data_IF_563494641686
#
_entry.id   IF_563494641686
#
_cell.length_a   1.000
_cell.length_b   1.000
_cell.length_c   1.000
_cell.angle_alpha   90.00
_cell.angle_beta   90.00
_cell.angle_gamma   90.00
#
_symmetry.space_group_name_H-M   'P 1'
#
loop_
_entity.id
_entity.type
_entity.pdbx_description
1 polymer ?
#
# COMPACT_ATOMS: atom_id res chain seq x y z
N UNK A 1 -15.45 12.21 7.81
CA UNK A 1 -15.33 10.66 7.55
C UNK A 1 -15.63 9.82 8.80
N UNK A 2 -16.39 9.78 9.87
CA UNK A 2 -15.83 9.03 10.73
C UNK A 2 -15.64 7.57 10.89
N UNK A 3 -14.37 6.94 11.47
CA UNK A 3 -13.73 5.61 11.37
C UNK A 3 -14.54 4.81 12.76
N UNK A 4 -15.56 4.87 13.84
CA UNK A 4 -16.10 4.43 14.03
C UNK A 4 -17.70 5.05 14.30
N UNK A 5 -18.48 4.09 15.30
CA UNK A 5 -19.92 4.79 15.54
C UNK A 5 -19.99 5.93 16.70
N UNK A 6 -21.47 6.20 16.73
CA UNK A 6 -21.62 7.26 17.54
C UNK A 6 -21.08 6.99 19.00
N UNK A 7 -20.17 8.36 19.78
CA UNK A 7 -19.71 8.03 20.94
C UNK A 7 -20.79 8.17 22.14
N UNK A 8 -20.81 7.13 22.62
CA UNK A 8 -21.60 6.99 23.79
C UNK A 8 -21.92 8.64 25.04
N UNK A 9 -22.78 9.23 24.97
CA UNK A 9 -23.30 10.69 25.87
C UNK A 9 -22.64 10.67 27.26
N UNK A 10 -21.99 9.80 28.23
CA UNK A 10 -21.38 9.97 29.10
C UNK A 10 -20.45 8.87 29.19
N UNK A 11 -19.67 8.68 29.69
CA UNK A 11 -18.50 7.46 30.39
C UNK A 11 -18.67 7.24 31.45
N UNK A 12 -19.64 6.68 32.45
CA UNK A 12 -19.49 6.24 34.14
C UNK A 12 -18.00 6.47 34.26
N UNK A 13 -17.36 6.81 35.58
CA UNK A 13 -15.84 6.45 35.70
C UNK A 13 -15.65 5.34 36.60
N UNK A 14 -15.72 3.97 36.53
CA UNK A 14 -15.14 3.08 37.04
C UNK A 14 -13.58 3.13 36.30
N UNK A 15 -13.01 2.12 37.13
CA UNK A 15 -11.81 1.78 36.57
C UNK A 15 -11.45 1.74 34.98
N UNK A 16 -12.52 1.60 34.53
CA UNK A 16 -12.56 1.44 33.11
C UNK A 16 -12.31 2.95 32.00
N UNK A 17 -13.06 3.68 32.82
CA UNK A 17 -14.26 4.49 31.71
C UNK A 17 -12.35 5.57 31.35
N UNK A 18 -11.05 5.36 31.93
CA UNK A 18 -9.81 6.47 30.88
C UNK A 18 -9.81 5.54 30.17
N UNK A 19 -9.36 4.33 30.06
CA UNK A 19 -9.88 3.10 28.73
C UNK A 19 -10.05 3.44 27.36
N UNK A 20 -11.63 3.87 28.23
CA UNK A 20 -12.67 4.24 27.00
C UNK A 20 -12.76 5.65 26.12
N UNK A 21 -12.07 6.58 26.86
CA UNK A 21 -11.59 7.46 26.80
C UNK A 21 -10.38 7.72 25.91
N UNK A 22 -9.26 7.03 26.21
CA UNK A 22 -8.61 6.86 25.19
C UNK A 22 -8.81 6.23 23.92
N UNK A 23 -9.54 5.48 24.07
CA UNK A 23 -9.88 4.44 22.68
C UNK A 23 -10.80 5.90 21.81
N UNK A 24 -11.69 6.20 22.56
CA UNK A 24 -12.26 7.40 21.97
C UNK A 24 -11.68 8.89 21.38
N UNK A 25 -10.60 9.12 21.70
CA UNK A 25 -9.53 9.93 21.51
C UNK A 25 -8.30 9.63 20.24
N UNK A 26 -8.19 8.22 20.43
CA UNK A 26 -7.88 7.64 19.27
C UNK A 26 -8.37 7.43 17.93
N UNK A 27 -9.84 7.58 18.22
CA UNK A 27 -10.69 7.27 16.71
C UNK A 27 -11.14 8.79 16.63
N UNK A 28 -11.04 9.82 17.23
CA UNK A 28 -11.17 11.39 16.93
C UNK A 28 -10.55 11.84 16.29
N UNK A 29 -8.62 11.42 16.50
CA UNK A 29 -7.64 11.42 15.97
C UNK A 29 -7.63 11.05 14.80
N UNK A 30 -7.89 9.62 14.51
CA UNK A 30 -8.26 9.18 13.51
C UNK A 30 -8.83 9.39 12.03
N UNK A 31 -10.19 10.44 12.68
CA UNK A 31 -10.75 11.03 11.58
C UNK A 31 -10.28 12.32 11.48
N UNK A 32 -9.89 13.00 12.31
CA UNK A 32 -9.14 14.23 12.40
C UNK A 32 -7.89 14.04 10.81
N UNK A 33 -7.20 12.81 10.75
CA UNK A 33 -6.53 12.67 10.27
C UNK A 33 -7.08 11.97 8.57
N UNK A 34 -7.80 11.54 8.44
CA UNK A 34 -8.70 10.93 7.51
C UNK A 34 -9.02 11.79 6.53
N UNK A 35 -9.63 13.15 7.41
CA UNK A 35 -10.42 14.33 6.36
C UNK A 35 -9.13 15.18 5.86
N UNK A 36 -7.95 15.48 6.61
CA UNK A 36 -7.06 16.17 6.22
C UNK A 36 -6.65 15.09 4.71
N UNK A 37 -6.04 13.60 4.72
CA UNK A 37 -5.67 13.05 3.87
C UNK A 37 -6.42 13.82 2.51
N UNK A 38 -8.29 13.51 2.57
CA UNK A 38 -9.17 13.83 2.13
C UNK A 38 -9.08 14.67 1.16
N UNK A 39 -9.29 16.48 2.25
CA UNK A 39 -8.90 17.82 1.63
C UNK A 39 -7.50 17.74 0.49
N UNK A 40 -6.36 17.36 1.32
CA UNK A 40 -5.05 16.84 0.56
C UNK A 40 -5.34 16.53 -0.98
N UNK A 41 -6.19 15.27 -0.82
CA UNK A 41 -6.15 14.38 -2.26
C UNK A 41 -7.27 15.17 -3.09
N UNK A 42 -8.26 16.21 -2.93
CA UNK A 42 -9.36 16.49 -3.18
C UNK A 42 -8.78 17.96 -4.05
N UNK A 43 -7.80 18.54 -3.31
CA UNK A 43 -6.97 19.85 -3.77
C UNK A 43 -5.94 19.84 -4.72
N UNK A 44 -5.64 18.44 -4.87
CA UNK A 44 -4.40 18.03 -5.23
C UNK A 44 -4.69 17.55 -6.74
N UNK A 45 -3.80 18.54 -7.75
CA UNK A 45 -3.93 17.88 -9.42
C UNK A 45 -3.67 16.66 -9.71
N UNK A 46 -4.54 15.75 -10.59
CA UNK A 46 -4.31 14.41 -10.75
C UNK A 46 -2.74 14.56 -11.61
N UNK A 47 -2.37 13.48 -11.73
CA UNK A 47 -0.97 13.13 -12.22
C UNK A 47 -1.15 13.08 -14.16
N UNK A 48 -0.70 14.19 -14.29
CA UNK A 48 0.06 13.87 -16.23
C UNK A 48 0.96 12.57 -16.45
N UNK A 49 0.57 11.68 -15.76
CA UNK A 49 1.54 10.60 -15.61
C UNK A 49 0.60 9.39 -16.21
N UNK A 50 0.10 8.85 -17.08
CA UNK A 50 -0.85 7.51 -16.91
C UNK A 50 -0.29 6.43 -15.93
N UNK A 51 -0.66 5.76 -14.74
CA UNK A 51 -0.27 5.06 -14.12
C UNK A 51 -1.19 3.62 -14.52
N UNK A 52 -0.46 2.57 -15.23
CA UNK A 52 -1.04 1.56 -15.59
C UNK A 52 -1.41 0.59 -14.77
N UNK A 53 -2.77 0.75 -14.18
CA UNK A 53 -3.73 -0.07 -13.25
C UNK A 53 -4.43 -1.19 -13.46
N UNK A 54 -3.47 -2.24 -14.71
CA UNK A 54 -4.00 -2.88 -15.76
C UNK A 54 -2.84 -3.66 -16.68
N UNK A 55 -2.39 -5.35 -16.10
CA UNK A 55 -1.71 -5.63 -16.47
C UNK A 55 -2.04 -5.69 -18.49
N UNK A 56 -0.89 -4.89 -19.07
CA UNK A 56 -1.27 -5.27 -20.82
C UNK A 56 -0.71 -6.99 -20.98
N UNK A 57 -0.24 -7.28 -20.29
CA UNK A 57 -0.27 -9.19 -20.55
C UNK A 57 -1.02 -10.28 -20.21
N UNK A 58 -0.81 -11.66 -20.69
CA UNK A 58 -1.78 -12.51 -20.44
C UNK A 58 -1.21 -12.71 -18.93
N UNK A 59 -2.55 -12.88 -18.36
CA UNK A 59 -2.38 -12.83 -16.95
C UNK A 59 -3.71 -13.39 -16.08
N UNK A 60 -4.00 -14.40 -15.46
CA UNK A 60 -4.98 -14.53 -14.56
C UNK A 60 -6.03 -13.59 -14.11
N UNK A 61 -7.24 -13.71 -14.39
CA UNK A 61 -8.26 -12.81 -14.34
C UNK A 61 -8.36 -12.20 -12.81
N UNK A 62 -7.86 -13.50 -11.75
CA UNK A 62 -7.76 -12.23 -10.51
C UNK A 62 -6.85 -11.58 -9.85
N UNK A 63 -5.59 -11.46 -11.15
CA UNK A 63 -4.80 -10.82 -10.98
C UNK A 63 -3.97 -9.12 -12.25
N UNK A 64 -5.28 -9.42 -12.46
CA UNK A 64 -4.74 -8.09 -13.95
C UNK A 64 -4.81 -6.90 -13.13
N UNK A 65 -5.47 -6.57 -12.16
CA UNK A 65 -5.23 -5.23 -11.59
C UNK A 65 -4.22 -4.93 -10.66
N UNK A 66 -3.13 -4.04 -11.52
CA UNK A 66 -2.36 -3.40 -10.67
C UNK A 66 -2.53 -2.37 -9.39
N UNK A 67 -3.00 -2.81 -7.72
CA UNK A 67 -3.23 -2.13 -6.90
C UNK A 67 -1.80 -1.54 -6.46
N UNK A 68 -1.01 -1.48 -6.92
CA UNK A 68 0.43 -0.76 -6.71
C UNK A 68 0.08 0.47 -7.65
N UNK A 69 0.04 0.45 -8.94
CA UNK A 69 0.07 1.44 -9.62
C UNK A 69 -0.88 2.63 -8.83
N UNK A 70 -2.40 2.09 -7.88
CA UNK A 70 -3.19 3.27 -7.60
C UNK A 70 -2.70 3.53 -6.09
N UNK A 71 -2.20 2.52 -5.25
CA UNK A 71 -1.24 2.96 -4.38
C UNK A 71 -0.18 4.49 -4.56
N UNK A 72 0.30 4.19 -5.39
CA UNK A 72 1.80 5.15 -5.28
C UNK A 72 1.37 6.30 -6.08
N UNK A 73 0.19 6.25 -7.14
CA UNK A 73 -0.97 7.51 -7.70
C UNK A 73 -1.02 8.35 -6.66
N UNK A 74 -1.58 7.63 -5.26
CA UNK A 74 -2.75 8.31 -4.14
C UNK A 74 -1.17 9.21 -3.83
N UNK A 75 -0.04 8.21 -2.95
CA UNK A 75 1.36 8.58 -2.78
C UNK A 75 1.36 9.93 -3.05
N UNK A 76 1.68 10.13 -3.91
CA UNK A 76 2.42 11.00 -5.23
C UNK A 76 1.83 12.38 -4.99
N UNK A 77 -0.05 12.41 -4.78
CA UNK A 77 -0.98 13.52 -4.96
C UNK A 77 -0.50 13.77 -3.29
N UNK A 78 -0.40 13.15 -2.15
CA UNK A 78 -0.21 13.23 -0.88
C UNK A 78 0.97 14.07 -0.82
N UNK A 79 2.19 13.64 -1.53
CA UNK A 79 3.02 14.30 -0.94
C UNK A 79 3.45 15.66 -1.68
N UNK A 80 2.66 15.64 -2.88
CA UNK A 80 2.94 17.34 -3.15
C UNK A 80 1.59 18.49 -2.94
N UNK A 81 0.91 17.63 -2.24
CA UNK A 81 -0.36 18.34 -1.78
C UNK A 81 0.02 19.24 -0.16
N UNK A 82 1.51 18.83 0.58
CA UNK A 82 2.37 18.81 1.38
C UNK A 82 1.85 18.70 2.49
N UNK A 83 1.35 17.28 2.81
CA UNK A 83 1.24 16.55 3.85
C UNK A 83 2.23 16.79 5.49
N UNK A 84 2.10 16.16 6.59
CA UNK A 84 3.02 16.38 7.72
C UNK A 84 3.48 15.20 7.82
N UNK A 85 2.53 14.02 7.01
CA UNK A 85 3.20 12.44 7.41
C UNK A 85 4.82 12.41 6.40
N UNK A 86 5.85 11.78 7.07
CA UNK A 86 6.78 11.78 6.40
C UNK A 86 7.19 10.08 5.77
N UNK A 87 6.11 9.00 6.34
CA UNK A 87 6.83 7.78 5.87
C UNK A 87 4.83 7.34 5.15
N UNK A 88 5.38 6.46 3.89
CA UNK A 88 4.31 6.57 3.25
C UNK A 88 4.43 4.87 2.76
N UNK A 89 3.45 4.28 3.27
CA UNK A 89 3.51 2.22 2.99
C UNK A 89 2.37 2.25 1.44
N UNK A 90 3.54 1.47 0.77
CA UNK A 90 2.45 0.55 -0.19
C UNK A 90 2.88 -0.53 -0.67
N UNK A 91 1.86 -1.91 -1.15
CA UNK A 91 2.10 -2.77 -0.83
C UNK A 91 1.62 -3.95 -1.90
N UNK A 92 2.52 -4.69 -1.96
CA UNK A 92 1.64 -5.99 -3.20
C UNK A 92 2.66 -6.97 -2.63
N UNK A 93 1.48 -7.79 -2.76
CA UNK A 93 1.31 -9.04 -2.33
C UNK A 93 1.48 -10.14 -3.28
N UNK A 94 1.45 -11.53 -2.69
CA UNK A 94 1.23 -12.81 -3.98
C UNK A 94 2.48 -13.27 -4.62
N UNK A 95 4.32 -13.15 -3.75
CA UNK A 95 4.97 -13.24 -4.54
C UNK A 95 5.56 -14.96 -3.63
N UNK A 96 5.18 -15.11 -3.07
CA UNK A 96 5.15 -16.18 -2.32
C UNK A 96 4.03 -17.46 -2.93
N UNK A 97 4.36 -18.23 -3.87
CA UNK A 97 3.47 -19.00 -4.29
C UNK A 97 3.87 -20.36 -4.37
N UNK A 98 4.72 -21.19 -3.85
CA UNK A 98 5.34 -22.65 -3.46
C UNK A 98 5.57 -23.28 -4.61
N UNK A 99 4.66 -23.77 -5.76
CA UNK A 99 4.96 -24.23 -6.56
C UNK A 99 4.09 -23.66 -8.22
N UNK A 100 3.06 -22.57 -7.58
CA UNK A 100 2.51 -21.92 -8.88
C UNK A 100 3.44 -20.51 -9.47
N UNK A 101 4.76 -20.54 -9.85
CA UNK A 101 5.09 -19.34 -9.99
C UNK A 101 4.90 -18.94 -11.44
N UNK A 102 5.04 -20.05 -12.26
CA UNK A 102 5.00 -19.91 -13.84
C UNK A 102 3.47 -21.31 -14.67
N UNK A 103 3.23 -20.19 -15.39
CA UNK A 103 2.05 -21.22 -16.39
C UNK A 103 3.04 -22.48 -16.92
N UNK A 104 2.53 -23.78 -16.36
CA UNK A 104 3.73 -24.71 -17.36
C UNK A 104 3.64 -25.32 -18.61
N UNK A 105 3.24 -24.29 -19.11
CA UNK A 105 2.70 -23.92 -21.00
C UNK A 105 4.00 -22.89 -21.19
N UNK A 106 4.34 -22.39 -20.56
CA UNK A 106 5.13 -21.01 -20.62
C UNK A 106 5.91 -20.17 -19.43
N UNK A 107 6.65 -20.05 -19.57
CA UNK A 107 7.64 -19.62 -18.36
C UNK A 107 7.58 -18.18 -17.76
N UNK A 108 6.92 -17.36 -19.31
CA UNK A 108 6.92 -15.87 -19.54
C UNK A 108 5.65 -15.72 -18.43
N UNK A 109 4.75 -16.41 -18.80
CA UNK A 109 3.22 -16.33 -18.06
C UNK A 109 3.36 -16.67 -16.93
N UNK A 110 2.07 -15.87 -16.37
CA UNK A 110 1.72 -16.25 -14.41
C UNK A 110 1.94 -15.49 -13.61
N UNK A 111 1.59 -16.23 -12.46
CA UNK A 111 1.55 -14.85 -10.81
C UNK A 111 2.61 -13.96 -11.13
N UNK A 112 3.92 -14.93 -11.16
CA UNK A 112 5.38 -14.17 -10.97
C UNK A 112 5.50 -13.22 -11.73
N UNK A 113 5.26 -13.49 -12.94
CA UNK A 113 5.06 -12.27 -14.43
C UNK A 113 4.58 -11.38 -14.29
N UNK A 114 3.29 -11.65 -13.61
CA UNK A 114 2.49 -10.38 -13.86
C UNK A 114 2.99 -9.02 -12.60
N UNK A 115 3.02 -9.99 -11.18
CA UNK A 115 3.61 -9.43 -10.36
C UNK A 115 4.88 -8.51 -10.39
N UNK A 116 5.92 -8.59 -11.50
CA UNK A 116 6.97 -8.09 -11.84
C UNK A 116 6.54 -7.22 -12.47
N UNK A 117 5.89 -7.27 -13.84
CA UNK A 117 4.92 -6.25 -14.82
C UNK A 117 4.20 -5.37 -14.19
N UNK A 118 3.85 -6.21 -12.83
CA UNK A 118 3.44 -4.56 -11.90
C UNK A 118 3.95 -3.81 -10.68
N UNK A 119 5.27 -4.00 -10.76
CA UNK A 119 6.38 -3.49 -9.63
C UNK A 119 6.90 -2.43 -11.51
N UNK A 120 7.42 -3.64 -12.28
CA UNK A 120 8.22 -2.44 -13.96
C UNK A 120 7.36 -1.45 -13.71
N UNK A 121 6.09 -1.41 -14.40
CA UNK A 121 5.26 -0.59 -14.52
C UNK A 121 4.79 0.31 -13.36
N UNK A 122 4.49 0.28 -12.59
CA UNK A 122 4.21 1.17 -11.76
C UNK A 122 5.27 1.99 -10.84
N UNK A 123 6.20 1.74 -10.86
CA UNK A 123 7.92 2.39 -10.31
C UNK A 123 8.04 3.38 -11.40
N UNK A 124 8.18 3.53 -12.68
CA UNK A 124 8.53 4.33 -13.83
C UNK A 124 7.53 5.45 -13.70
N UNK A 125 6.38 5.13 -13.57
CA UNK A 125 5.15 5.99 -13.41
C UNK A 125 5.06 6.95 -12.85
N UNK A 126 5.26 6.74 -11.14
CA UNK A 126 5.84 6.47 -9.80
C UNK A 126 6.68 7.93 -9.82
N UNK A 127 7.77 7.20 -10.42
CA UNK A 127 9.05 8.58 -10.53
C UNK A 127 8.98 9.07 -11.56
N UNK A 128 7.85 9.43 -12.23
CA UNK A 128 8.15 10.26 -13.71
C UNK A 128 6.91 11.31 -13.09
N UNK A 129 5.85 10.81 -12.57
CA UNK A 129 4.80 11.64 -11.76
C UNK A 129 5.41 12.61 -10.50
N UNK A 130 6.69 12.13 -10.12
CA UNK A 130 7.16 12.65 -9.22
C UNK A 130 8.16 13.96 -9.36
N UNK A 131 8.72 13.74 -10.96
CA UNK A 131 9.63 14.62 -11.75
C UNK A 131 8.45 15.68 -12.74
N UNK A 132 7.48 15.38 -12.62
CA UNK A 132 6.91 16.15 -13.36
C UNK A 132 6.09 17.32 -12.58
N UNK A 133 5.96 16.54 -11.09
CA UNK A 133 5.37 17.51 -9.95
C UNK A 133 6.38 18.58 -9.37
N UNK A 134 7.80 17.78 -9.61
CA UNK A 134 8.71 19.02 -9.04
C UNK A 134 9.55 18.66 -8.22
N UNK A 135 9.26 17.21 -7.38
CA UNK A 135 9.39 16.93 -5.87
C UNK A 135 9.96 15.78 -5.93
N UNK A 136 10.48 15.07 -6.92
CA UNK A 136 11.87 14.04 -6.73
C UNK A 136 12.75 14.20 -5.59
N UNK A 137 13.45 15.34 -5.57
CA UNK A 137 14.72 15.44 -4.58
C UNK A 137 14.01 15.26 -3.12
N UNK A 138 13.02 15.53 -2.98
CA UNK A 138 12.59 15.68 -1.84
C UNK A 138 12.18 14.01 -1.23
N UNK A 139 12.05 13.28 -2.23
CA UNK A 139 11.60 11.76 -2.18
C UNK A 139 13.13 10.75 -2.07
N UNK A 140 13.00 9.39 -1.28
CA UNK A 140 13.47 9.00 -1.21
C UNK A 140 12.90 7.52 -1.21
N UNK A 141 12.81 6.56 -2.47
CA UNK A 141 12.36 5.55 -2.92
C UNK A 141 13.60 4.04 -2.18
N UNK A 142 12.89 3.17 -1.66
CA UNK A 142 14.01 2.10 -1.22
C UNK A 142 13.17 0.82 -1.68
N UNK A 143 13.31 -0.79 -1.77
CA UNK A 143 13.02 -2.00 -1.95
C UNK A 143 13.44 -2.81 -0.92
N UNK A 144 12.41 -3.75 -0.46
CA UNK A 144 13.22 -4.43 0.70
C UNK A 144 12.07 -5.52 0.60
N UNK A 145 12.32 -6.72 0.72
CA UNK A 145 11.70 -7.53 0.75
C UNK A 145 11.73 -9.12 1.74
N UNK A 146 10.99 -9.30 2.59
CA UNK A 146 11.20 -10.28 3.66
C UNK A 146 11.34 -11.80 3.20
N UNK A 147 11.87 -12.41 2.55
CA UNK A 147 12.50 -13.41 2.36
C UNK A 147 12.64 -14.47 3.81
N UNK A 148 11.63 -15.59 3.81
CA UNK A 148 12.24 -16.46 4.46
C UNK A 148 11.50 -17.63 4.29
N UNK A 149 12.00 -18.53 3.03
CA UNK A 149 11.47 -19.61 2.86
C UNK A 149 12.60 -20.68 3.78
N UNK A 150 12.33 -21.29 4.47
CA UNK A 150 13.18 -22.48 4.50
C UNK A 150 12.45 -23.79 3.45
N UNK A 151 13.52 -24.29 3.25
CA UNK A 151 13.34 -25.67 2.31
C UNK A 151 12.79 -26.70 3.30
N UNK A 152 11.81 -27.05 3.46
CA UNK A 152 11.77 -27.85 4.26
C UNK A 152 11.61 -29.14 3.43
N UNK A 153 12.47 -30.28 3.68
CA UNK A 153 12.13 -31.37 2.61
C UNK A 153 11.55 -32.64 3.11
N UNK A 154 10.66 -32.26 4.17
CA UNK A 154 9.55 -33.40 4.35
C UNK A 154 8.55 -32.80 4.83
N UNK A 155 7.19 -33.16 4.07
CA UNK A 155 5.90 -33.36 4.54
C UNK A 155 4.91 -32.25 5.04
N UNK A 156 3.87 -32.23 4.81
CA UNK A 156 2.69 -31.18 4.92
C UNK A 156 2.35 -30.72 6.19
N UNK A 157 2.92 -29.97 7.03
CA UNK A 157 2.25 -29.62 8.33
C UNK A 157 1.86 -28.31 7.65
N UNK A 158 0.24 -28.42 8.15
CA UNK A 158 -0.65 -26.87 8.07
C UNK A 158 -0.42 -25.97 9.06
N UNK A 159 0.88 -24.83 8.65
CA UNK A 159 0.48 -23.75 9.56
C UNK A 159 0.76 -22.08 7.99
N UNK A 160 -0.35 -22.07 8.04
CA UNK A 160 -0.78 -20.87 7.47
C UNK A 160 -0.03 -19.90 8.25
N UNK A 161 0.81 -19.70 8.04
CA UNK A 161 1.51 -17.92 8.28
C UNK A 161 1.24 -17.37 6.85
N UNK A 162 0.46 -16.73 6.51
CA UNK A 162 -0.20 -15.59 5.93
C UNK A 162 0.65 -14.28 6.25
N UNK A 163 1.42 -13.94 5.88
CA UNK A 163 1.82 -12.56 5.65
C UNK A 163 3.40 -12.05 4.86
N UNK A 164 2.75 -11.46 3.65
CA UNK A 164 4.07 -10.32 2.88
C UNK A 164 3.40 -9.20 2.98
N UNK A 165 4.38 -8.12 3.69
CA UNK A 165 4.03 -6.93 3.37
C UNK A 165 5.24 -6.38 2.62
N UNK A 166 4.79 -4.94 2.15
CA UNK A 166 5.70 -4.27 1.75
C UNK A 166 6.07 -2.97 2.33
N UNK A 167 6.93 -2.02 2.99
CA UNK A 167 7.28 -1.05 3.68
C UNK A 167 7.98 0.23 3.22
N UNK A 168 7.24 1.18 3.25
CA UNK A 168 8.27 2.43 2.40
C UNK A 168 7.91 3.81 3.30
N UNK A 169 9.31 4.58 2.76
CA UNK A 169 9.52 6.26 2.94
C UNK A 169 10.06 6.99 3.88
N UNK A 170 10.93 7.93 3.50
CA UNK A 170 11.24 9.19 4.48
C UNK A 170 11.14 10.30 3.23
N UNK A 171 10.37 10.98 4.03
CA UNK A 171 10.45 12.62 3.49
C UNK A 171 11.36 12.69 3.93
N UNK A 172 12.48 13.46 3.33
CA UNK A 172 13.51 14.43 3.52
C UNK A 172 13.46 16.11 3.16
N UNK A 173 13.54 16.67 4.18
CA UNK A 173 13.06 17.70 4.68
C UNK A 173 13.53 19.44 3.46
#
# INVERSE_FOLDING_TARGET
MTTGGEPPESIRNPHYGEELRWIMGMEEKSDKYADRLYEIWQNTNEPNVTYPEQCSMVSPSGIRRNGLAQQLKMIARLISGVIKTKIFLARIGGFDTHASQVEASNPTYGLHATLLYHIGSAMPAFQKDLKDRGIEDRVLSTAFSAFGAVLNLMGPMERTMERQHLWWYLAKE
#
